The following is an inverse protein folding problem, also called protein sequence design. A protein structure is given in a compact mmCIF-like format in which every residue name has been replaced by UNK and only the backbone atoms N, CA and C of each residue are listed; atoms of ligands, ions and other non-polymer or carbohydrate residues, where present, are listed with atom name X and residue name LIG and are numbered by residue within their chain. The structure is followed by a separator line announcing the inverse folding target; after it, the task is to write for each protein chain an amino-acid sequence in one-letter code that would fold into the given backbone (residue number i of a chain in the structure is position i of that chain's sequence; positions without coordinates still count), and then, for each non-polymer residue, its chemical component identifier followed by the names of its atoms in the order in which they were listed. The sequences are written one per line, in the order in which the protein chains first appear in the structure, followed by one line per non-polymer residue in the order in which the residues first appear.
data_IF_768751103206
#
_entry.id   IF_768751103206
#
_cell.length_a   1.000
_cell.length_b   1.000
_cell.length_c   1.000
_cell.angle_alpha   90.00
_cell.angle_beta   90.00
_cell.angle_gamma   90.00
#
_symmetry.space_group_name_H-M   'P 1'
#
loop_
_entity.id
_entity.type
_entity.pdbx_description
1 polymer ?
#
# COMPACT_ATOMS: atom_id res chain seq x y z
N UNK A 1 5.18 -12.48 0.10
CA UNK A 1 5.20 -11.93 -1.22
C UNK A 1 4.03 -12.00 -2.53
N UNK A 2 4.11 -13.36 -2.61
CA UNK A 2 3.00 -13.64 -3.44
C UNK A 2 1.63 -13.07 -3.46
N UNK A 3 0.93 -12.54 -1.84
CA UNK A 3 -0.03 -12.48 -1.75
C UNK A 3 0.20 -10.68 -1.78
N UNK A 4 1.17 -9.77 -1.83
CA UNK A 4 1.01 -8.74 -1.94
C UNK A 4 1.36 -8.51 -3.28
N UNK A 5 1.98 -8.99 -4.18
CA UNK A 5 1.95 -9.15 -5.53
C UNK A 5 0.55 -9.06 -6.52
N UNK A 6 -0.70 -9.87 -5.41
CA UNK A 6 -1.62 -10.28 -6.15
C UNK A 6 -2.14 -8.69 -5.72
N UNK A 7 -1.98 -8.12 -4.89
CA UNK A 7 -3.26 -7.10 -4.84
C UNK A 7 -2.44 -5.54 -5.28
N UNK A 8 -1.41 -5.64 -5.91
CA UNK A 8 -0.94 -4.55 -6.34
C UNK A 8 -1.24 -3.85 -7.92
N UNK A 9 -1.46 -2.93 -8.77
CA UNK A 9 -2.05 -2.75 -9.72
C UNK A 9 -0.18 -3.09 -10.87
N UNK A 10 -0.58 -3.58 -12.16
CA UNK A 10 0.20 -4.09 -13.08
C UNK A 10 1.37 -3.44 -13.15
N UNK A 11 1.49 -1.55 -13.11
CA UNK A 11 2.83 -0.77 -13.11
C UNK A 11 3.52 -1.16 -12.16
N UNK A 12 3.41 -1.28 -10.99
CA UNK A 12 3.70 -1.86 -9.52
C UNK A 12 4.32 -3.01 -9.23
N UNK A 13 3.66 -4.18 -10.06
CA UNK A 13 3.85 -5.32 -10.05
C UNK A 13 5.10 -5.78 -10.56
N UNK A 14 5.35 -4.90 -11.84
CA UNK A 14 6.22 -4.68 -12.83
C UNK A 14 7.47 -4.50 -11.50
N UNK A 15 8.19 -2.92 -11.29
CA UNK A 15 8.85 -3.13 -10.53
C UNK A 15 8.85 -4.05 -9.13
N UNK A 16 8.03 -3.96 -8.37
CA UNK A 16 7.86 -5.35 -7.34
C UNK A 16 8.88 -6.57 -7.56
N UNK A 17 8.31 -7.21 -8.76
CA UNK A 17 9.51 -8.29 -9.22
C UNK A 17 10.54 -7.96 -9.79
N UNK A 18 11.38 -6.52 -10.29
CA UNK A 18 12.44 -6.64 -10.62
C UNK A 18 13.20 -6.89 -9.83
N UNK A 19 12.50 -6.61 -7.99
CA UNK A 19 13.80 -6.33 -6.95
C UNK A 19 14.70 -7.77 -6.50
N UNK A 20 16.06 -7.57 -6.57
CA UNK A 20 16.59 -9.02 -6.06
C UNK A 20 16.41 -9.61 -5.02
N UNK A 21 16.10 -10.65 -4.74
CA UNK A 21 16.12 -11.48 -3.13
C UNK A 21 16.72 -10.99 -2.10
N UNK A 22 18.17 -10.22 -2.55
CA UNK A 22 18.49 -10.05 -1.08
C UNK A 22 17.73 -8.31 -1.00
N UNK A 23 17.67 -7.44 -2.05
CA UNK A 23 16.53 -6.52 -1.43
C UNK A 23 15.01 -6.65 -1.12
N UNK A 24 14.71 -7.86 -1.60
CA UNK A 24 13.42 -8.58 -0.41
C UNK A 24 13.48 -8.81 0.60
N UNK A 25 14.41 -9.83 0.79
CA UNK A 25 14.87 -10.10 2.41
C UNK A 25 15.14 -9.02 3.24
N UNK A 26 15.31 -7.62 2.64
CA UNK A 26 15.51 -6.83 3.65
C UNK A 26 14.43 -5.31 3.40
N UNK A 27 13.42 -5.66 2.77
CA UNK A 27 12.17 -4.84 2.72
C UNK A 27 10.99 -5.00 3.91
N UNK A 28 11.12 -3.68 4.40
CA UNK A 28 10.30 -3.24 5.52
C UNK A 28 9.45 -3.34 5.58
N UNK A 29 9.08 -2.24 4.55
CA UNK A 29 8.13 -1.34 4.18
C UNK A 29 7.62 -0.98 2.99
N UNK A 30 6.97 -0.95 2.34
CA UNK A 30 5.65 -0.07 1.32
C UNK A 30 5.00 1.45 1.31
N UNK A 31 5.85 2.14 1.03
CA UNK A 31 4.75 3.31 1.48
C UNK A 31 3.84 4.18 -0.06
N UNK A 32 2.75 4.30 0.23
CA UNK A 32 2.12 4.41 -1.10
C UNK A 32 0.84 6.01 -0.32
N UNK A 33 1.37 6.93 -1.36
CA UNK A 33 0.49 8.36 -1.01
C UNK A 33 0.21 9.09 -2.40
N UNK A 34 -1.28 9.10 -2.33
CA UNK A 34 -1.66 10.09 -3.91
C UNK A 34 -0.63 11.02 -4.24
N UNK A 35 0.30 11.41 -5.56
CA UNK A 35 0.63 12.51 -6.03
C UNK A 35 2.45 12.14 -5.38
N UNK A 36 2.94 11.01 -4.82
CA UNK A 36 3.74 11.16 -4.65
C UNK A 36 4.36 9.53 -5.01
N UNK A 37 5.58 9.35 -4.91
CA UNK A 37 6.09 8.53 -5.91
C UNK A 37 6.50 7.38 -4.45
N UNK A 38 5.99 5.95 -5.05
CA UNK A 38 6.31 4.71 -4.25
C UNK A 38 7.40 4.83 -3.44
N UNK A 39 7.37 4.75 -1.80
CA UNK A 39 8.20 4.35 -1.13
C UNK A 39 8.69 3.39 -0.86
N UNK A 40 9.94 3.09 -0.88
CA UNK A 40 10.24 1.04 -0.19
C UNK A 40 11.74 1.27 0.63
N UNK A 41 10.76 1.13 2.48
CA UNK A 41 12.14 0.78 3.12
C UNK A 41 13.17 -0.25 3.05
N UNK A 42 14.11 -0.03 3.09
CA UNK A 42 15.20 -1.77 2.77
C UNK A 42 16.17 -1.11 3.46
N UNK A 43 16.29 -1.66 3.95
CA UNK A 43 17.36 -2.18 4.79
C UNK A 43 18.13 -0.63 5.95
N UNK A 44 16.86 -0.12 6.24
CA UNK A 44 16.41 1.08 6.71
C UNK A 44 16.61 2.34 6.81
N UNK A 45 17.10 1.84 4.98
CA UNK A 45 16.95 2.56 4.12
C UNK A 45 15.84 3.16 2.76
N UNK A 46 15.24 4.77 2.42
CA UNK A 46 14.11 4.77 1.46
C UNK A 46 14.94 5.13 -0.03
N UNK A 47 13.88 4.35 -0.39
CA UNK A 47 13.84 4.20 -1.94
C UNK A 47 12.56 4.25 -2.67
N UNK A 48 12.97 4.54 -4.30
CA UNK A 48 11.98 4.94 -5.00
C UNK A 48 11.64 3.60 -5.55
N UNK A 49 10.18 3.35 -6.29
CA UNK A 49 10.28 2.21 -6.87
C UNK A 49 10.22 2.82 -8.73
N UNK A 50 10.52 2.10 -9.50
CA UNK A 50 10.58 1.99 -11.26
C UNK A 50 10.34 1.46 -11.65
N UNK A 51 10.34 1.03 -13.19
CA UNK A 51 9.66 -0.40 -14.14
C UNK A 51 10.53 -1.02 -13.57
N UNK A 52 12.11 -1.06 -13.83
CA UNK A 52 13.12 -2.18 -13.46
C UNK A 52 13.35 -2.06 -12.08
N UNK A 53 12.90 -2.20 -10.66
CA UNK A 53 12.92 -1.76 -9.70
C UNK A 53 13.66 -0.94 -8.62
N UNK A 54 13.97 -0.62 -8.00
CA UNK A 54 14.99 0.25 -7.10
C UNK A 54 15.35 1.34 -7.87
N UNK A 55 14.87 2.72 -7.78
CA UNK A 55 15.33 3.53 -8.17
C UNK A 55 15.68 4.80 -6.79
N UNK A 56 16.15 6.24 -7.25
CA UNK A 56 15.84 7.10 -6.86
C UNK A 56 14.27 7.86 -6.35
N UNK A 57 13.94 8.73 -5.62
CA UNK A 57 12.75 8.66 -4.96
C UNK A 57 11.99 9.45 -6.18
N UNK A 58 12.77 10.51 -7.18
CA UNK A 58 12.51 11.55 -7.72
C UNK A 58 11.87 10.98 -9.04
N UNK A 59 12.61 9.56 -9.65
CA UNK A 59 12.54 9.10 -10.48
C UNK A 59 11.11 7.80 -10.36
N UNK A 60 10.79 7.52 -9.44
CA UNK A 60 10.10 7.00 -8.66
C UNK A 60 8.49 7.06 -9.20
N UNK A 61 7.90 5.85 -9.11
CA UNK A 61 6.21 6.23 -9.71
C UNK A 61 5.33 6.92 -8.74
N UNK A 62 4.78 7.74 -9.04
CA UNK A 62 3.88 8.99 -8.54
C UNK A 62 2.48 7.67 -8.13
N UNK A 63 2.19 7.81 -7.20
CA UNK A 63 1.02 7.27 -7.05
C UNK A 63 -0.43 7.84 -7.27
N UNK A 64 -1.69 7.54 -8.63
CA UNK A 64 -2.57 7.99 -8.26
C UNK A 64 -3.56 7.84 -7.41
N UNK A 65 -4.99 8.22 -7.36
CA UNK A 65 -6.29 7.73 -6.68
C UNK A 65 -6.62 6.44 -7.15
N UNK A 66 -6.13 6.22 -8.37
CA UNK A 66 -6.90 4.83 -8.82
C UNK A 66 -6.25 3.76 -8.44
N UNK A 67 -5.04 3.71 -8.70
CA UNK A 67 -3.66 2.96 -7.67
C UNK A 67 -4.28 2.54 -6.17
N UNK A 68 -4.66 3.68 -5.47
CA UNK A 68 -5.09 3.25 -4.25
C UNK A 68 -6.34 2.42 -4.22
N UNK A 69 -7.44 3.07 -4.99
CA UNK A 69 -8.47 2.46 -5.21
C UNK A 69 -8.43 0.70 -5.75
N UNK A 70 -7.87 1.04 -6.52
CA UNK A 70 -7.56 -0.60 -7.19
C UNK A 70 -6.84 -1.51 -6.58
N UNK A 71 -5.70 -1.14 -5.59
CA UNK A 71 -5.42 -1.66 -4.26
C UNK A 71 -6.23 -2.13 -3.24
N UNK A 72 -7.29 -1.21 -2.74
CA UNK A 72 -8.18 -1.62 -1.62
C UNK A 72 -9.45 -2.41 -2.44
N UNK A 73 -10.03 -2.36 -3.96
CA UNK A 73 -10.49 -3.20 -4.06
C UNK A 73 -10.03 -4.48 -4.69
N UNK A 74 -8.78 -5.25 -4.51
CA UNK A 74 -8.02 -6.20 -4.74
C UNK A 74 -8.28 -6.91 -3.22
N UNK A 75 -7.93 -5.72 -2.31
CA UNK A 75 -7.51 -5.92 -0.77
C UNK A 75 -8.49 -6.70 -0.48
N UNK A 76 -10.18 -5.66 -0.84
CA UNK A 76 -11.39 -5.71 -0.19
C UNK A 76 -12.13 -7.23 -0.45
N UNK A 77 -11.46 -8.02 -1.67
CA UNK A 77 -12.12 -9.19 -2.60
C UNK A 77 -13.21 -8.34 -3.55
N UNK A 78 -13.11 -7.42 -3.76
CA UNK A 78 -14.18 -6.52 -4.60
C UNK A 78 -15.18 -5.92 -3.11
N UNK A 79 -15.23 -6.27 -1.93
CA UNK A 79 -16.55 -5.67 -1.36
C UNK A 79 -16.09 -5.08 -0.37
N UNK A 80 -15.95 -3.08 -0.59
CA UNK A 80 -15.63 -2.80 0.56
C UNK A 80 -16.80 -2.83 1.84
N UNK A 81 -17.61 -3.24 1.57
CA UNK A 81 -18.38 -3.64 3.21
C UNK A 81 -17.94 -4.97 3.97
N UNK A 82 -17.46 -5.54 3.23
CA UNK A 82 -16.17 -6.58 4.01
C UNK A 82 -15.03 -6.18 4.95
N UNK A 83 -15.12 -4.80 4.55
CA UNK A 83 -13.75 -4.21 5.24
C UNK A 83 -14.30 -2.91 6.22
N UNK A 84 -15.61 -2.51 6.52
CA UNK A 84 -16.10 -1.46 7.18
C UNK A 84 -15.19 -1.51 8.52
N UNK A 85 -15.03 -2.83 9.27
CA UNK A 85 -14.46 -2.35 10.70
C UNK A 85 -12.75 -2.31 10.73
N UNK A 86 -12.20 -2.50 9.11
CA UNK A 86 -11.19 -2.21 9.03
C UNK A 86 -10.51 -1.03 8.86
N UNK A 87 -11.73 -0.54 7.55
CA UNK A 87 -11.69 0.86 7.64
C UNK A 87 -11.68 1.77 8.73
N UNK A 88 -12.79 1.32 10.05
CA UNK A 88 -12.70 2.12 11.09
C UNK A 88 -11.55 1.54 12.50
N UNK A 89 -11.00 0.88 12.02
CA UNK A 89 -9.66 0.84 12.76
C UNK A 89 -8.71 0.76 11.92
N UNK A 90 -8.64 1.32 10.87
CA UNK A 90 -7.43 2.29 10.15
C UNK A 90 -6.30 1.28 9.22
N UNK A 91 -6.96 0.31 9.89
CA UNK A 91 -5.91 -1.00 9.20
C UNK A 91 -6.42 -2.43 8.77
N UNK A 92 -5.77 -2.89 7.70
CA UNK A 92 -5.91 -4.25 7.48
C UNK A 92 -5.01 -5.24 7.51
N UNK A 93 -5.27 -6.40 7.43
CA UNK A 93 -4.23 -7.76 7.35
C UNK A 93 -4.40 -8.29 6.15
N UNK A 94 -3.03 -8.97 5.29
CA UNK A 94 -2.94 -9.62 4.39
C UNK A 94 -2.32 -10.66 4.90
N UNK A 95 -2.79 -11.89 4.15
CA UNK A 95 -2.09 -13.14 4.21
C UNK A 95 -0.55 -13.32 4.18
N UNK A 96 -0.21 -14.18 4.97
CA UNK A 96 1.05 -13.61 5.19
C UNK A 96 1.59 -12.72 6.35
N UNK A 97 0.68 -12.24 7.10
CA UNK A 97 0.95 -11.55 8.56
C UNK A 97 1.19 -10.44 8.19
N UNK A 98 0.94 -9.32 7.28
CA UNK A 98 1.17 -8.39 6.89
C UNK A 98 0.43 -7.18 6.90
N UNK A 99 0.46 -6.00 7.33
CA UNK A 99 -0.33 -5.25 8.07
C UNK A 99 0.04 -3.90 7.24
N UNK A 100 -1.30 -3.69 6.99
CA UNK A 100 -1.86 -2.00 6.15
C UNK A 100 -2.17 -1.44 6.69
N UNK A 101 -1.21 -0.37 7.20
CA UNK A 101 -2.13 0.90 7.72
C UNK A 101 -2.89 1.53 6.54
N UNK A 102 -4.17 2.64 6.74
CA UNK A 102 -4.85 2.98 6.08
C UNK A 102 -4.86 4.90 5.97
N UNK A 103 -4.84 5.75 5.07
CA UNK A 103 -5.00 6.86 5.67
C UNK A 103 -5.71 7.84 4.31
N UNK A 104 -7.04 8.27 5.18
CA UNK A 104 -7.92 9.33 4.89
C UNK A 104 -8.57 10.17 5.86
N UNK A 105 -9.67 10.76 5.88
CA UNK A 105 -11.01 11.25 5.92
C UNK A 105 -11.92 10.69 7.31
N UNK A 106 -11.35 10.92 8.63
CA UNK A 106 -11.94 10.46 9.67
C UNK A 106 -13.71 10.70 8.92
N UNK A 107 -14.39 9.90 9.24
CA UNK A 107 -16.19 9.99 9.26
C UNK A 107 -16.78 9.70 11.01
N UNK A 108 -16.98 11.04 11.47
CA UNK A 108 -17.02 10.95 13.38
C UNK A 108 -18.85 10.89 13.50
N UNK A 109 -19.46 9.84 14.20
CA UNK A 109 -21.00 9.72 14.63
C UNK A 109 -20.66 9.54 16.19
N UNK A 110 -21.94 10.41 16.73
CA UNK A 110 -21.83 10.51 18.03
C UNK A 110 -20.70 10.44 18.81
N UNK A 111 -19.39 11.22 18.39
CA UNK A 111 -18.19 11.13 19.19
C UNK A 111 -17.08 9.93 18.84
N UNK A 112 -17.71 9.37 18.31
CA UNK A 112 -17.05 7.71 17.81
C UNK A 112 -16.67 7.27 16.32
N UNK A 113 -15.43 7.12 16.13
CA UNK A 113 -15.04 6.74 14.64
C UNK A 113 -16.10 5.89 14.02
N UNK A 114 -16.83 6.01 12.85
CA UNK A 114 -17.32 5.56 12.32
C UNK A 114 -16.87 5.34 11.50
N UNK A 115 -16.16 5.35 10.17
CA UNK A 115 -15.57 4.80 9.42
C UNK A 115 -14.16 5.95 8.93
N UNK A 116 -13.49 5.36 7.88
CA UNK A 116 -12.44 6.32 7.02
C UNK A 116 -12.95 6.38 5.49
N UNK A 117 -12.88 7.53 5.22
CA UNK A 117 -13.46 7.74 3.38
C UNK A 117 -12.32 8.61 2.91
N UNK A 118 -12.18 8.29 1.83
CA UNK A 118 -11.43 9.43 0.96
C UNK A 118 -9.75 8.83 1.37
N UNK A 119 -9.51 7.57 1.21
CA UNK A 119 -8.28 7.14 1.21
C UNK A 119 -7.26 7.90 0.32
N UNK A 120 -6.69 8.09 0.56
CA UNK A 120 -5.37 9.10 0.07
C UNK A 120 -3.87 8.60 0.23
N UNK A 121 -3.78 7.44 0.90
CA UNK A 121 -2.30 6.83 1.21
C UNK A 121 -2.78 5.23 1.85
N UNK A 122 -1.53 4.52 1.93
CA UNK A 122 -1.44 3.51 2.68
C UNK A 122 0.09 2.88 2.94
N UNK A 123 0.30 2.01 3.79
CA UNK A 123 1.50 1.62 4.34
C UNK A 123 1.44 0.06 4.43
N UNK A 124 2.26 -0.37 4.13
CA UNK A 124 2.11 -2.28 4.21
C UNK A 124 3.83 -2.31 4.23
N UNK A 125 3.70 -2.74 5.90
CA UNK A 125 4.81 -3.63 7.07
C UNK A 125 4.77 -5.08 6.38
N UNK A 126 5.84 -5.23 5.97
CA UNK A 126 6.44 -7.15 5.48
C UNK A 126 6.43 -7.32 6.97
#
# INVERSE_FOLDING_TARGET
MKALLKVMPAKLKRGLSALSEADFKQLQEIRLRVGQPLILKIGGNEFGLGDEGICKLEWGHKISKQDISDILHCMSNFSLYALEDELRQGFLTLEGGHRVGLVGKVVLESNRIKTLKYISGMNIRI
#
